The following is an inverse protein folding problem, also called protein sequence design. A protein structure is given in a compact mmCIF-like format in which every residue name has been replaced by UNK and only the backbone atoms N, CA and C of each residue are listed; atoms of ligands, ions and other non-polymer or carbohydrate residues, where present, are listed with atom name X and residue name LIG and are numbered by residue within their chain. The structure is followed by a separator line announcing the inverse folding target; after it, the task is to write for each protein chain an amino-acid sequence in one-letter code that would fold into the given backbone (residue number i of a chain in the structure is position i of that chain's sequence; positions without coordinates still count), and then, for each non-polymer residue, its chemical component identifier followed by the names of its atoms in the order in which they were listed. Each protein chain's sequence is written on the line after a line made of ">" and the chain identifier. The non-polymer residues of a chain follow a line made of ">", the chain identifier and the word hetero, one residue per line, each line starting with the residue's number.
data_IF_757425272983
#
_entry.id   IF_757425272983
#
_cell.length_a   1.000
_cell.length_b   1.000
_cell.length_c   1.000
_cell.angle_alpha   90.00
_cell.angle_beta   90.00
_cell.angle_gamma   90.00
#
_symmetry.space_group_name_H-M   'P 1'
#
loop_
_entity.id
_entity.type
_entity.pdbx_description
1 polymer ?
#
# COMPACT_ATOMS: atom_id res chain seq x y z
N UNK A 1 -0.19 12.08 17.78
CA UNK A 1 -1.33 12.23 17.59
C UNK A 1 -2.01 10.78 17.22
N UNK A 2 -1.15 9.67 16.74
CA UNK A 2 -1.90 8.33 17.12
C UNK A 2 -1.97 7.88 17.89
N UNK A 3 0.00 8.32 18.52
CA UNK A 3 0.32 7.48 20.11
C UNK A 3 -0.79 8.38 21.41
N UNK A 4 -0.94 9.96 21.09
CA UNK A 4 -1.56 10.42 22.13
C UNK A 4 -3.27 10.50 22.00
N UNK A 5 -4.00 10.19 21.03
CA UNK A 5 -5.06 9.86 20.58
C UNK A 5 -5.42 8.82 20.47
N UNK A 6 -4.79 7.89 20.29
CA UNK A 6 -5.65 6.36 20.15
C UNK A 6 -6.57 6.57 18.18
N UNK A 7 -6.24 7.22 17.77
CA UNK A 7 -6.95 7.31 16.56
C UNK A 7 -6.24 6.36 15.40
N UNK A 8 -7.09 5.74 14.64
CA UNK A 8 -6.77 4.50 13.57
C UNK A 8 -5.75 5.35 12.64
N UNK A 9 -4.27 4.95 11.95
CA UNK A 9 -4.27 5.59 10.59
C UNK A 9 -4.07 4.52 9.42
N UNK A 10 -4.34 5.13 8.28
CA UNK A 10 -4.44 4.10 7.24
C UNK A 10 -3.62 5.00 6.06
N UNK A 11 -2.81 4.67 5.02
CA UNK A 11 -2.29 4.86 3.97
C UNK A 11 -2.78 4.19 2.84
N UNK A 12 -3.54 5.24 2.12
CA UNK A 12 -4.00 4.54 0.73
C UNK A 12 -2.97 5.54 -0.67
N UNK A 13 -2.18 4.99 -1.42
CA UNK A 13 -1.60 5.21 -1.97
C UNK A 13 -1.94 4.40 -3.45
N UNK A 14 -0.45 4.59 -4.62
CA UNK A 14 -0.52 4.05 -5.91
C UNK A 14 -0.15 2.27 -5.44
N UNK A 15 -0.49 1.33 -6.38
CA UNK A 15 -0.17 0.08 -6.48
C UNK A 15 0.56 -0.45 -7.28
N UNK A 16 2.01 0.44 -6.63
CA UNK A 16 3.56 0.50 -7.08
C UNK A 16 4.22 0.08 -6.07
N UNK A 17 5.22 -0.37 -6.49
CA UNK A 17 6.61 -0.52 -4.95
C UNK A 17 7.56 0.77 -4.35
N UNK A 18 7.31 1.92 -5.21
CA UNK A 18 7.47 2.69 -4.61
C UNK A 18 6.27 3.41 -3.86
N UNK A 19 5.12 3.60 -3.92
CA UNK A 19 4.28 3.38 -3.04
C UNK A 19 4.41 2.74 -1.79
N UNK A 20 4.51 1.13 -2.00
CA UNK A 20 5.02 0.52 -1.06
C UNK A 20 5.95 1.42 0.09
N UNK A 21 6.99 1.75 -0.49
CA UNK A 21 8.08 2.17 0.45
C UNK A 21 7.53 3.78 1.17
N UNK A 22 6.90 4.26 0.73
CA UNK A 22 6.11 5.36 1.14
C UNK A 22 5.31 4.80 2.02
N UNK A 23 4.52 3.78 2.24
CA UNK A 23 4.37 3.10 3.30
C UNK A 23 5.17 2.70 4.72
N UNK A 24 6.22 1.64 3.85
CA UNK A 24 7.15 1.72 5.03
C UNK A 24 8.05 2.37 5.89
N UNK A 25 7.93 3.95 4.97
CA UNK A 25 8.28 4.80 5.79
C UNK A 25 7.77 5.33 6.63
N UNK A 26 6.20 5.33 6.57
CA UNK A 26 5.30 6.30 7.83
C UNK A 26 5.44 4.89 9.24
N UNK A 27 4.98 3.26 8.62
CA UNK A 27 5.03 2.57 9.19
C UNK A 27 6.30 2.23 10.43
N UNK A 28 7.35 2.00 9.84
CA UNK A 28 8.73 2.10 10.28
C UNK A 28 9.63 3.04 10.30
N UNK A 29 9.52 4.38 9.33
CA UNK A 29 10.43 5.42 9.74
C UNK A 29 11.40 5.11 8.56
N UNK A 30 12.10 6.49 8.20
CA UNK A 30 13.35 6.48 7.57
C UNK A 30 14.64 6.09 8.17
N UNK A 31 15.23 4.53 7.17
CA UNK A 31 16.50 3.75 7.71
C UNK A 31 17.38 5.03 8.22
N UNK A 32 17.74 6.11 7.29
CA UNK A 32 18.82 7.08 7.59
C UNK A 32 18.29 8.21 8.56
N UNK A 33 17.43 8.12 9.48
CA UNK A 33 17.12 8.85 10.47
C UNK A 33 16.43 7.68 11.82
N UNK A 34 17.05 6.62 11.90
CA UNK A 34 16.58 6.05 12.84
C UNK A 34 16.66 6.52 14.19
N UNK A 35 17.14 7.29 14.69
CA UNK A 35 17.38 8.24 15.99
C UNK A 35 16.14 9.19 16.16
N UNK A 36 15.29 9.73 15.04
CA UNK A 36 14.33 10.58 15.19
C UNK A 36 12.95 9.59 14.49
N UNK A 37 13.09 8.13 14.68
CA UNK A 37 11.99 7.15 13.72
C UNK A 37 11.01 7.22 14.46
N UNK A 38 11.24 6.66 16.19
CA UNK A 38 10.58 6.63 17.35
C UNK A 38 9.89 7.49 17.36
N UNK A 39 10.19 9.14 16.82
CA UNK A 39 9.04 9.72 16.77
C UNK A 39 8.17 10.29 16.07
N UNK A 40 8.37 9.41 14.84
CA UNK A 40 7.76 10.14 13.13
C UNK A 40 7.24 8.63 12.61
N UNK A 41 7.48 7.43 12.95
CA UNK A 41 6.88 6.43 12.74
C UNK A 41 5.61 6.01 13.04
N UNK A 42 4.26 5.44 12.57
CA UNK A 42 3.27 4.99 13.09
C UNK A 42 3.27 3.69 13.07
N UNK A 43 3.81 2.35 13.66
CA UNK A 43 3.86 0.95 13.20
C UNK A 43 2.49 0.52 13.32
N UNK A 44 1.92 1.12 14.05
CA UNK A 44 0.08 0.57 13.92
C UNK A 44 -0.40 1.22 12.44
N UNK A 45 -0.37 1.65 11.65
CA UNK A 45 -0.40 2.30 10.53
C UNK A 45 -0.54 1.48 9.62
N UNK A 46 -1.93 1.22 9.03
CA UNK A 46 -2.68 0.00 7.91
C UNK A 46 -2.12 -0.03 6.59
N UNK A 47 -2.01 -0.59 5.61
CA UNK A 47 -1.84 0.01 4.18
C UNK A 47 -3.06 -0.38 3.77
N UNK A 48 -3.70 0.27 3.36
CA UNK A 48 -5.42 0.56 3.10
C UNK A 48 -5.11 -0.08 1.61
N UNK A 49 -4.03 0.21 0.82
CA UNK A 49 -4.28 -0.06 -0.67
C UNK A 49 -3.34 1.60 -1.82
N UNK A 50 -3.27 1.08 -2.99
CA UNK A 50 -3.97 0.63 -4.04
C UNK A 50 -2.96 -1.01 -3.63
N UNK A 51 -3.51 -1.82 -3.56
CA UNK A 51 -3.09 -3.46 -3.56
C UNK A 51 -3.39 -4.19 -5.00
N UNK A 52 -2.44 -5.08 -4.60
CA UNK A 52 -2.34 -5.56 -6.04
C UNK A 52 -3.57 -7.10 -6.72
N UNK A 53 -3.82 -7.20 -5.22
CA UNK A 53 -5.51 -7.92 -5.39
C UNK A 53 -6.53 -7.14 -6.39
N UNK A 54 -6.69 -5.74 -5.20
CA UNK A 54 -7.65 -4.85 -6.05
C UNK A 54 -7.32 -4.47 -7.29
N UNK A 55 -6.41 -4.70 -8.22
CA UNK A 55 -5.89 -4.49 -9.52
C UNK A 55 -7.17 -5.62 -10.45
N UNK A 56 -6.95 -6.61 -9.71
CA UNK A 56 -7.14 -7.71 -10.38
C UNK A 56 -9.22 -7.63 -9.99
N UNK A 57 -9.17 -7.67 -8.85
CA UNK A 57 -10.58 -7.61 -8.24
C UNK A 57 -11.65 -6.73 -8.54
N UNK A 58 -10.83 -5.05 -9.35
CA UNK A 58 -12.09 -4.06 -9.23
C UNK A 58 -11.56 -3.79 -10.84
N UNK A 59 -10.74 -4.83 -11.53
CA UNK A 59 -10.24 -5.00 -13.10
C UNK A 59 -9.90 -3.44 -13.60
N UNK A 60 -8.93 -2.63 -13.02
CA UNK A 60 -8.49 -1.52 -12.86
C UNK A 60 -7.74 -1.19 -14.01
N UNK A 61 -8.03 0.04 -14.58
CA UNK A 61 -6.88 0.70 -15.42
C UNK A 61 -5.39 0.57 -15.17
N UNK A 62 -4.77 -0.06 -15.73
CA UNK A 62 -3.01 -0.47 -15.80
C UNK A 62 -2.38 -0.38 -16.53
N UNK A 63 -1.04 0.26 -15.90
CA UNK A 63 0.13 -0.23 -16.75
C UNK A 63 0.71 -1.31 -16.12
N UNK A 64 1.71 -1.30 -17.77
CA UNK A 64 2.90 -2.73 -17.05
C UNK A 64 3.60 -2.08 -16.76
N UNK A 65 4.22 -3.26 -15.61
CA UNK A 65 5.33 -3.59 -15.09
C UNK A 65 6.38 -3.04 -15.89
N UNK A 66 7.78 -2.01 -15.58
CA UNK A 66 8.82 -1.65 -16.42
C UNK A 66 10.09 -2.78 -15.45
N UNK A 67 11.12 -2.95 -16.01
CA UNK A 67 12.14 -3.92 -15.39
C UNK A 67 12.69 -2.92 -14.28
N UNK A 68 12.47 -1.80 -13.96
CA UNK A 68 12.92 -0.97 -12.74
C UNK A 68 12.14 -1.44 -11.74
N UNK A 69 10.75 -1.23 -11.78
CA UNK A 69 9.94 -2.05 -11.03
C UNK A 69 9.94 -3.39 -10.51
N UNK A 70 10.16 -4.53 -12.00
CA UNK A 70 10.44 -5.32 -11.46
C UNK A 70 11.67 -5.58 -10.05
N UNK A 71 12.85 -5.09 -10.77
CA UNK A 71 13.65 -4.62 -9.91
C UNK A 71 13.65 -4.53 -8.13
N UNK A 72 13.05 -3.25 -8.01
CA UNK A 72 12.28 -3.05 -7.12
C UNK A 72 11.38 -3.81 -6.17
N UNK A 73 10.60 -4.78 -6.82
CA UNK A 73 9.55 -5.37 -6.09
C UNK A 73 10.27 -6.59 -5.39
N UNK A 74 11.54 -7.00 -6.57
CA UNK A 74 12.11 -8.19 -5.93
C UNK A 74 12.84 -7.69 -5.08
N UNK A 75 13.25 -6.84 -4.54
CA UNK A 75 14.52 -6.13 -4.02
C UNK A 75 13.80 -6.49 -2.44
N UNK A 76 12.45 -5.56 -2.74
CA UNK A 76 10.70 -5.44 -1.27
C UNK A 76 10.72 -7.13 -0.71
N UNK A 77 11.12 -7.91 -1.83
CA UNK A 77 11.11 -9.42 -1.50
C UNK A 77 11.67 -9.89 -0.27
N UNK A 78 12.69 -8.98 -0.43
CA UNK A 78 14.24 -9.51 0.89
C UNK A 78 14.61 -8.57 1.55
N UNK A 79 13.56 -7.54 1.78
CA UNK A 79 13.54 -6.20 2.94
C UNK A 79 12.82 -6.65 3.84
N UNK A 80 13.55 -6.37 5.18
CA UNK A 80 12.63 -6.98 6.48
C UNK A 80 11.34 -6.36 6.63
N UNK A 81 11.12 -4.64 6.35
CA UNK A 81 9.59 -4.05 6.45
C UNK A 81 8.78 -4.60 5.26
N UNK A 82 9.28 -5.87 4.84
CA UNK A 82 7.82 -6.07 3.84
C UNK A 82 8.32 -8.21 4.50
N UNK A 83 8.17 -8.37 5.31
CA UNK A 83 8.63 -9.91 5.37
C UNK A 83 7.71 -10.65 5.55
N UNK A 84 6.41 -9.57 5.79
CA UNK A 84 5.00 -10.81 6.39
C UNK A 84 4.52 -10.92 5.43
N UNK A 85 3.51 -12.10 5.62
CA UNK A 85 3.48 -13.18 4.67
C UNK A 85 2.19 -12.57 3.68
N UNK A 86 1.52 -11.48 4.26
CA UNK A 86 0.60 -10.49 3.16
C UNK A 86 1.63 -9.89 2.31
N UNK A 87 2.42 -9.26 2.76
CA UNK A 87 3.26 -8.59 1.73
C UNK A 87 3.83 -9.40 0.67
N UNK A 88 4.64 -10.59 1.06
CA UNK A 88 5.48 -11.54 -0.04
C UNK A 88 4.04 -12.04 -0.73
N UNK A 89 2.72 -12.19 -0.43
CA UNK A 89 1.31 -12.21 -1.29
C UNK A 89 1.35 -11.77 -2.24
N UNK A 90 1.51 -10.05 -1.26
CA UNK A 90 0.62 -9.00 -2.60
C UNK A 90 1.98 -8.67 -4.03
N UNK A 91 3.11 -8.71 -3.12
CA UNK A 91 4.18 -8.07 -3.85
C UNK A 91 4.39 -9.64 -5.08
N UNK A 92 4.63 -10.72 -5.01
CA UNK A 92 4.61 -11.82 -5.48
C UNK A 92 3.50 -11.94 -6.37
N UNK A 93 1.93 -11.35 -6.04
CA UNK A 93 0.55 -11.64 -7.07
C UNK A 93 1.19 -10.29 -8.46
N UNK A 94 1.47 -9.06 -7.63
CA UNK A 94 1.80 -8.75 -8.75
C UNK A 94 3.05 -8.54 -9.55
N UNK A 95 3.73 -9.14 -9.58
CA UNK A 95 4.67 -9.95 -10.48
C UNK A 95 4.20 -10.45 -11.66
N UNK A 96 3.53 -11.74 -10.73
CA UNK A 96 2.80 -12.68 -11.71
C UNK A 96 1.71 -11.69 -12.10
N UNK A 97 1.25 -10.78 -12.26
CA UNK A 97 0.11 -9.95 -13.11
C UNK A 97 1.05 -9.20 -14.21
N UNK A 98 2.25 -8.68 -13.60
CA UNK A 98 2.98 -7.63 -14.62
C UNK A 98 2.10 -6.20 -14.76
N UNK A 99 1.23 -5.60 -13.29
CA UNK A 99 0.84 -4.64 -14.13
C UNK A 99 0.73 -3.71 -12.60
N UNK A 100 1.16 -2.30 -13.28
CA UNK A 100 0.67 -1.41 -11.18
C UNK A 100 -0.60 -0.72 -11.97
N UNK A 101 -1.19 0.33 -11.14
CA UNK A 101 -2.21 0.83 -11.42
C UNK A 101 -1.99 1.71 -10.47
N UNK A 102 -2.10 3.31 -10.76
CA UNK A 102 -2.74 4.46 -9.94
C UNK A 102 -3.69 4.79 -9.22
N UNK A 103 -3.71 5.14 -8.04
CA UNK A 103 -4.79 5.26 -6.80
C UNK A 103 -6.35 5.73 -8.19
N UNK A 104 -6.15 6.86 -8.80
CA UNK A 104 -7.22 7.61 -9.99
C UNK A 104 -7.61 6.57 -10.95
N UNK A 105 -7.03 4.92 -11.10
CA UNK A 105 -7.81 4.38 -12.00
C UNK A 105 -9.13 3.74 -11.07
N UNK A 106 -9.46 3.78 -10.03
CA UNK A 106 -10.64 3.91 -9.76
C UNK A 106 -11.65 5.00 -10.16
N UNK A 107 -10.83 6.00 -10.44
CA UNK A 107 -11.83 7.27 -11.26
C UNK A 107 -12.58 6.98 -12.66
N UNK A 108 -12.08 5.40 -12.83
CA UNK A 108 -12.85 5.36 -14.29
C UNK A 108 -13.95 4.22 -13.91
N UNK A 109 -14.17 4.08 -12.74
CA UNK A 109 -15.34 3.04 -12.17
C UNK A 109 -16.47 3.95 -11.86
N UNK A 110 -16.06 6.00 -12.10
CA UNK A 110 -16.86 6.44 -10.90
C UNK A 110 -16.51 7.47 -10.27
N UNK A 111 -16.86 8.63 -10.50
CA UNK A 111 -16.02 9.39 -10.25
C UNK A 111 -16.63 9.70 -8.32
N UNK A 112 -17.18 8.72 -7.59
CA UNK A 112 -17.93 8.50 -6.58
C UNK A 112 -17.70 7.21 -5.90
N UNK A 113 -16.60 6.30 -6.67
CA UNK A 113 -16.69 4.89 -6.34
C UNK A 113 -15.58 5.12 -5.41
N UNK A 114 -14.41 5.57 -5.31
CA UNK A 114 -13.73 5.71 -4.51
C UNK A 114 -14.39 5.80 -2.55
N UNK A 115 -15.17 6.81 -2.37
CA UNK A 115 -15.80 7.36 -1.60
C UNK A 115 -17.33 6.32 -1.28
N UNK A 116 -17.84 6.00 -2.25
CA UNK A 116 -18.88 4.94 -1.71
C UNK A 116 -19.03 3.48 -1.64
N UNK A 117 -17.76 3.12 -2.17
CA UNK A 117 -17.62 1.55 -2.67
C UNK A 117 -16.35 1.51 -1.73
N UNK A 118 -15.41 1.73 -2.26
CA UNK A 118 -14.18 1.10 -2.14
C UNK A 118 -13.90 1.36 -0.62
N UNK A 119 -13.75 2.63 -0.01
CA UNK A 119 -12.80 2.84 1.26
C UNK A 119 -14.05 2.33 2.20
N UNK A 120 -15.35 2.88 1.81
CA UNK A 120 -16.31 1.83 3.27
C UNK A 120 -15.95 0.48 3.33
N UNK A 121 -16.08 -0.04 2.19
CA UNK A 121 -15.43 -1.84 2.29
C UNK A 121 -14.55 -2.23 2.51
N UNK A 122 -12.92 -1.16 2.79
CA UNK A 122 -11.89 -2.29 2.90
C UNK A 122 -11.50 -1.43 4.20
N UNK A 123 -12.39 -0.32 4.71
CA UNK A 123 -12.06 0.28 6.15
C UNK A 123 -12.71 -0.45 7.40
N UNK A 124 -14.34 -1.29 6.92
CA UNK A 124 -15.32 -2.20 7.94
C UNK A 124 -13.97 -3.15 7.72
N UNK A 125 -13.22 -4.18 6.69
CA UNK A 125 -12.75 -5.38 6.61
C UNK A 125 -11.69 -4.88 7.04
N UNK A 126 -10.59 -3.84 7.48
CA UNK A 126 -9.78 -3.86 8.05
C UNK A 126 -9.97 -3.09 10.11
N UNK A 127 -11.47 -3.65 9.89
CA UNK A 127 -12.01 -3.43 11.43
C UNK A 127 -11.90 -2.06 11.68
N UNK A 128 -11.90 -1.05 10.84
CA UNK A 128 -11.67 0.36 11.13
C UNK A 128 -13.08 1.66 11.69
N UNK A 129 -13.69 0.95 10.92
CA UNK A 129 -15.26 1.58 11.13
C UNK A 129 -16.03 0.53 11.08
#
# INVERSE_FOLDING_TARGET
>A
MNEELGIPVAVFTDGDPWSYRIYASVAYGAIKSAHLSEFMATPAAKFLGLQPSDIVEYELSTDKLTEQDIGALRSELSDPRFESEYWKEQIQLQLDIGKKAEQQAFAGKGLDFVTEVYLPNRLKEMGMI
#
